data_IF_458324347886
#
_entry.id   IF_458324347886
#
_cell.length_a   1.000
_cell.length_b   1.000
_cell.length_c   1.000
_cell.angle_alpha   90.00
_cell.angle_beta   90.00
_cell.angle_gamma   90.00
#
_symmetry.space_group_name_H-M   'P 1'
#
loop_
_entity.id
_entity.type
_entity.pdbx_description
1 polymer ?
#
# COMPACT_ATOMS: atom_id res chain seq x y z
N UNK A 1 16.92 32.45 34.19
CA UNK A 1 17.92 31.90 33.23
C UNK A 1 16.97 31.28 32.17
N UNK A 2 16.11 30.72 32.34
CA UNK A 2 15.33 29.68 31.71
C UNK A 2 14.43 30.19 30.74
N UNK A 3 13.73 31.52 30.45
CA UNK A 3 12.83 32.12 30.05
C UNK A 3 13.50 32.83 28.49
N UNK A 4 15.16 33.28 28.75
CA UNK A 4 15.55 33.73 27.63
C UNK A 4 16.26 32.60 26.91
N UNK A 5 16.58 31.98 27.22
CA UNK A 5 16.85 30.13 26.30
C UNK A 5 15.56 29.93 25.15
N UNK A 6 14.19 29.50 25.96
CA UNK A 6 13.08 29.53 25.23
C UNK A 6 12.81 30.52 24.05
N UNK A 7 12.96 31.64 24.20
CA UNK A 7 12.80 32.91 23.15
C UNK A 7 13.52 32.95 22.44
N UNK A 8 15.26 32.77 22.10
CA UNK A 8 16.49 32.20 21.54
C UNK A 8 15.84 31.34 20.68
N UNK A 9 15.74 29.82 21.13
CA UNK A 9 15.32 28.94 20.36
C UNK A 9 14.10 29.18 19.30
N UNK A 10 12.99 29.83 19.98
CA UNK A 10 11.24 30.31 19.31
C UNK A 10 12.67 30.80 17.77
N UNK A 11 13.11 32.23 18.17
CA UNK A 11 13.88 33.32 16.79
C UNK A 11 14.59 31.88 16.06
N UNK A 12 15.74 31.24 16.45
CA UNK A 12 16.51 30.85 15.68
C UNK A 12 15.71 29.41 14.98
N UNK A 13 14.62 28.92 15.03
CA UNK A 13 13.60 27.70 14.80
C UNK A 13 12.94 28.65 13.73
N UNK A 14 12.51 29.89 13.78
CA UNK A 14 11.94 30.68 12.87
C UNK A 14 12.75 31.38 11.64
N UNK A 15 13.78 31.46 11.92
CA UNK A 15 15.16 32.37 10.55
C UNK A 15 15.23 30.85 10.70
N UNK A 16 15.66 29.49 10.40
CA UNK A 16 15.95 28.44 9.87
C UNK A 16 14.86 28.44 8.99
N UNK A 17 13.38 27.89 9.17
CA UNK A 17 12.87 27.95 8.56
C UNK A 17 12.47 28.50 7.50
N UNK A 18 12.67 30.11 7.48
CA UNK A 18 12.55 30.71 6.83
C UNK A 18 13.91 30.81 5.66
N UNK A 19 14.89 30.90 5.88
CA UNK A 19 16.18 30.41 4.95
C UNK A 19 15.77 28.96 4.32
N UNK A 20 15.41 28.17 4.72
CA UNK A 20 15.25 26.87 4.29
C UNK A 20 13.60 27.38 3.27
N UNK A 21 13.08 27.70 3.36
CA UNK A 21 11.91 27.93 2.73
C UNK A 21 12.59 28.98 1.31
N UNK A 22 13.33 29.94 1.50
CA UNK A 22 13.74 30.44 0.61
C UNK A 22 14.97 30.11 -0.37
N UNK A 23 15.76 29.16 0.44
CA UNK A 23 16.30 27.77 -0.49
C UNK A 23 15.95 26.88 -1.37
N UNK A 24 14.74 26.96 -0.54
CA UNK A 24 13.83 25.99 -1.63
C UNK A 24 13.21 26.53 -3.13
N UNK A 25 12.68 27.49 -2.56
CA UNK A 25 11.93 28.26 -3.90
C UNK A 25 13.13 28.98 -4.68
N UNK A 26 14.53 28.96 -4.51
CA UNK A 26 15.61 29.50 -5.17
C UNK A 26 15.74 27.59 -6.27
N UNK A 27 15.53 26.99 -5.20
CA UNK A 27 16.20 25.53 -6.33
C UNK A 27 14.54 24.78 -7.05
N UNK A 28 13.41 25.94 -6.85
CA UNK A 28 11.99 25.43 -7.91
C UNK A 28 13.04 25.61 -9.49
N UNK A 29 12.91 25.58 -10.04
CA UNK A 29 12.70 25.48 -11.68
C UNK A 29 12.17 26.69 -12.16
N UNK A 30 12.68 28.18 -12.74
CA UNK A 30 11.92 29.25 -12.43
C UNK A 30 10.46 28.61 -14.11
N UNK A 31 9.14 28.99 -13.34
CA UNK A 31 8.53 28.33 -14.36
C UNK A 31 9.09 29.33 -15.44
N UNK A 32 9.25 29.04 -17.25
CA UNK A 32 9.11 29.70 -18.22
C UNK A 32 7.30 29.85 -18.32
N UNK A 33 7.51 31.24 -17.69
CA UNK A 33 6.10 31.97 -18.31
C UNK A 33 6.47 32.80 -19.91
N UNK A 34 5.35 32.09 -20.85
CA UNK A 34 5.91 32.62 -22.20
C UNK A 34 5.89 33.94 -22.43
N UNK A 35 5.70 34.95 -21.60
CA UNK A 35 5.88 36.39 -22.04
C UNK A 35 6.03 36.99 -20.32
N UNK A 36 7.79 37.07 -20.18
CA UNK A 36 8.75 37.64 -18.93
C UNK A 36 8.36 38.73 -19.12
N UNK A 37 8.00 39.96 -19.97
CA UNK A 37 8.30 41.54 -19.76
C UNK A 37 7.42 42.53 -19.20
N UNK A 38 5.76 41.76 -19.08
CA UNK A 38 5.08 42.16 -18.54
C UNK A 38 4.52 43.67 -20.15
N UNK A 39 5.03 43.77 -21.35
CA UNK A 39 4.45 44.36 -22.00
C UNK A 39 3.65 44.02 -22.80
N UNK A 40 2.46 44.41 -23.15
CA UNK A 40 1.66 43.76 -24.40
C UNK A 40 2.05 43.98 -25.46
N UNK A 41 2.49 42.96 -26.18
CA UNK A 41 3.21 42.26 -27.48
C UNK A 41 2.30 42.15 -28.29
N UNK A 42 1.63 42.87 -29.35
CA UNK A 42 0.54 42.78 -30.19
C UNK A 42 1.47 41.22 -31.09
N UNK A 43 0.50 39.74 -30.30
CA UNK A 43 0.79 38.63 -31.18
C UNK A 43 0.27 38.43 -32.01
N UNK A 44 0.53 39.04 -33.33
CA UNK A 44 0.24 38.28 -34.83
C UNK A 44 1.00 37.77 -35.58
N UNK A 45 2.13 37.12 -34.48
CA UNK A 45 2.87 36.16 -35.26
C UNK A 45 2.63 34.48 -35.09
N UNK A 46 3.27 33.34 -36.50
CA UNK A 46 2.96 32.30 -36.62
C UNK A 46 3.63 31.39 -35.16
N UNK A 47 4.45 32.19 -34.40
CA UNK A 47 4.94 31.42 -33.58
C UNK A 47 4.08 31.08 -32.13
N UNK A 48 2.90 31.97 -32.70
CA UNK A 48 2.09 32.12 -31.31
C UNK A 48 1.30 30.71 -31.30
N UNK A 49 0.64 30.53 -32.39
CA UNK A 49 0.16 29.64 -33.20
C UNK A 49 0.54 28.54 -32.78
N UNK A 50 1.78 28.48 -32.93
CA UNK A 50 2.79 27.32 -32.76
C UNK A 50 2.93 26.94 -31.16
N UNK A 51 3.40 27.75 -30.76
CA UNK A 51 3.22 27.52 -29.19
C UNK A 51 1.84 26.90 -28.48
N UNK A 52 0.88 28.07 -28.86
CA UNK A 52 -0.93 27.33 -28.44
C UNK A 52 -1.01 26.05 -28.91
N UNK A 53 -0.28 25.39 -30.03
CA UNK A 53 -0.67 24.17 -30.60
C UNK A 53 -0.01 23.05 -29.77
N UNK A 54 1.53 23.16 -29.55
CA UNK A 54 2.35 22.62 -28.62
C UNK A 54 1.93 22.53 -27.64
N UNK A 55 1.19 23.69 -26.62
CA UNK A 55 1.18 23.35 -25.51
C UNK A 55 -0.35 22.90 -25.09
N UNK A 56 -1.22 22.97 -26.11
CA UNK A 56 -2.56 22.21 -26.53
C UNK A 56 -2.24 20.29 -26.36
N UNK A 57 -0.95 20.29 -27.63
CA UNK A 57 -0.76 18.71 -27.45
C UNK A 57 -0.25 18.43 -26.24
N UNK A 58 0.83 19.30 -25.40
CA UNK A 58 1.22 19.08 -24.18
C UNK A 58 0.27 18.30 -23.11
N UNK A 59 -0.74 19.21 -22.58
CA UNK A 59 -1.81 19.28 -22.16
C UNK A 59 -2.50 18.37 -22.36
N UNK A 60 -3.32 17.43 -23.85
CA UNK A 60 -3.84 16.86 -24.16
C UNK A 60 -2.83 15.10 -23.68
N UNK A 61 -1.73 15.54 -23.94
CA UNK A 61 -0.98 14.53 -23.60
C UNK A 61 -0.76 13.89 -22.11
N UNK A 62 -0.81 15.00 -21.46
CA UNK A 62 -1.09 14.99 -19.95
C UNK A 62 -2.37 14.34 -19.10
N UNK A 63 -3.33 14.96 -19.67
CA UNK A 63 -4.80 14.61 -19.54
C UNK A 63 -4.78 12.88 -20.09
N UNK A 64 -4.66 12.49 -21.36
CA UNK A 64 -4.42 10.84 -21.38
C UNK A 64 -3.75 10.03 -20.29
N UNK A 65 -2.30 10.83 -20.11
CA UNK A 65 -1.33 10.04 -19.40
C UNK A 65 -2.19 9.62 -17.75
N UNK A 66 -3.33 10.91 -17.17
CA UNK A 66 -3.99 11.13 -16.12
C UNK A 66 -4.86 9.92 -16.55
N UNK A 67 -5.31 9.71 -16.96
CA UNK A 67 -6.79 8.83 -17.55
C UNK A 67 -6.31 7.66 -17.38
N UNK A 68 -5.52 7.17 -17.92
CA UNK A 68 -4.75 6.19 -18.06
C UNK A 68 -4.16 5.85 -16.81
N UNK A 69 -3.45 6.53 -15.87
CA UNK A 69 -3.14 6.27 -14.47
C UNK A 69 -4.31 5.82 -13.50
N UNK A 70 -5.46 6.32 -13.89
CA UNK A 70 -6.51 6.20 -12.86
C UNK A 70 -7.26 5.05 -13.20
N UNK A 71 -7.39 5.03 -14.90
CA UNK A 71 -8.04 2.93 -14.90
C UNK A 71 -7.18 2.13 -14.48
N UNK A 72 -5.46 2.09 -14.87
CA UNK A 72 -4.98 1.32 -14.15
C UNK A 72 -5.30 1.20 -12.54
N UNK A 73 -5.46 2.36 -11.76
CA UNK A 73 -5.53 2.07 -10.19
C UNK A 73 -7.03 1.61 -10.17
N UNK A 74 -8.02 1.45 -10.69
CA UNK A 74 -9.34 1.67 -10.54
C UNK A 74 -9.05 -0.40 -10.63
N UNK A 75 -8.44 -0.38 -11.91
CA UNK A 75 -8.24 -2.00 -12.21
C UNK A 75 -7.28 -2.35 -11.03
N UNK A 76 -6.44 -2.51 -10.36
CA UNK A 76 -5.88 -2.44 -9.38
C UNK A 76 -6.65 -3.01 -8.22
N UNK A 77 -7.66 -1.98 -7.96
CA UNK A 77 -8.29 -1.97 -6.86
C UNK A 77 -9.06 -2.75 -7.07
N UNK A 78 -9.44 -3.41 -7.85
CA UNK A 78 -10.79 -4.17 -8.23
C UNK A 78 -10.49 -5.86 -8.29
N UNK A 79 -9.00 -5.85 -8.60
CA UNK A 79 -8.10 -6.68 -8.21
C UNK A 79 -8.00 -7.16 -6.92
N UNK A 80 -7.59 -6.26 -6.55
CA UNK A 80 -7.28 -6.73 -4.75
C UNK A 80 -8.39 -6.72 -3.80
N UNK A 81 -9.35 -5.96 -4.07
CA UNK A 81 -11.02 -6.52 -3.49
C UNK A 81 -11.48 -8.02 -4.13
N UNK A 82 -11.32 -8.45 -5.00
CA UNK A 82 -11.51 -9.98 -5.36
C UNK A 82 -10.80 -10.59 -4.67
N UNK A 83 -9.44 -10.63 -4.60
CA UNK A 83 -8.20 -11.07 -3.78
C UNK A 83 -8.81 -11.07 -2.43
N UNK A 84 -8.80 -9.97 -1.84
CA UNK A 84 -8.89 -10.24 -0.30
C UNK A 84 -10.22 -11.27 0.28
N UNK A 85 -11.39 -10.95 -0.77
CA UNK A 85 -12.55 -11.84 -0.63
C UNK A 85 -12.41 -13.13 -0.27
N UNK A 86 -11.52 -13.82 -1.48
CA UNK A 86 -11.19 -14.81 -1.98
C UNK A 86 -10.07 -15.50 -0.86
N UNK A 87 -9.35 -14.47 -0.13
CA UNK A 87 -8.75 -15.00 1.18
C UNK A 87 -9.16 -15.49 1.75
N UNK A 88 -10.19 -14.72 2.78
CA UNK A 88 -11.24 -14.76 3.34
C UNK A 88 -11.94 -15.91 3.58
N UNK A 89 -12.06 -16.13 2.31
CA UNK A 89 -12.86 -17.57 2.03
C UNK A 89 -12.18 -18.59 2.52
N UNK A 90 -10.95 -18.65 1.60
CA UNK A 90 -9.70 -20.13 1.83
C UNK A 90 -9.31 -20.13 3.38
N UNK A 91 -9.22 -18.61 3.69
CA UNK A 91 -8.99 -18.67 5.59
C UNK A 91 -9.77 -19.73 6.24
N UNK A 92 -11.12 -19.07 6.01
CA UNK A 92 -12.04 -19.89 6.54
C UNK A 92 -12.34 -21.22 6.32
N UNK A 93 -12.48 -21.56 5.55
CA UNK A 93 -12.12 -22.95 5.10
C UNK A 93 -10.73 -24.26 5.84
N UNK A 94 -10.07 -23.69 5.64
CA UNK A 94 -8.65 -23.95 6.12
C UNK A 94 -8.62 -23.76 7.56
N UNK A 95 -9.26 -22.75 8.35
CA UNK A 95 -9.64 -22.84 9.55
C UNK A 95 -10.43 -24.18 10.11
N UNK A 96 -11.47 -24.54 9.16
CA UNK A 96 -12.21 -25.83 9.41
C UNK A 96 -11.39 -26.66 9.30
N UNK A 97 -10.95 -27.04 8.25
CA UNK A 97 -10.17 -28.23 7.95
C UNK A 97 -8.80 -28.35 9.23
N UNK A 98 -8.25 -27.54 9.68
CA UNK A 98 -7.36 -27.49 10.52
C UNK A 98 -8.08 -27.85 12.35
N UNK A 99 -9.33 -27.94 12.08
CA UNK A 99 -10.26 -28.10 13.35
C UNK A 99 -10.31 -29.45 13.43
N UNK A 100 -11.08 -29.91 12.38
CA UNK A 100 -10.92 -31.10 12.18
C UNK A 100 -9.57 -32.28 12.34
N UNK A 101 -8.59 -31.48 11.95
CA UNK A 101 -7.09 -32.34 12.08
C UNK A 101 -7.13 -32.02 13.36
N UNK A 102 -7.22 -31.47 14.79
CA UNK A 102 -6.74 -30.98 16.00
C UNK A 102 -7.75 -32.36 16.49
N UNK A 103 -9.00 -32.48 16.31
CA UNK A 103 -9.90 -33.20 16.79
C UNK A 103 -9.68 -34.71 16.36
N UNK A 104 -8.97 -35.23 15.57
CA UNK A 104 -8.48 -36.22 14.62
C UNK A 104 -7.36 -36.31 15.77
N UNK A 105 -6.55 -35.82 15.74
CA UNK A 105 -5.29 -36.39 16.83
C UNK A 105 -5.60 -35.96 18.48
N UNK A 106 -6.63 -35.40 18.75
CA UNK A 106 -6.91 -35.65 19.83
C UNK A 106 -7.63 -36.58 20.37
N UNK A 107 -8.59 -37.27 18.82
CA UNK A 107 -8.94 -38.60 19.16
C UNK A 107 -8.29 -40.02 19.29
N UNK A 108 -7.23 -39.60 18.43
CA UNK A 108 -5.91 -40.40 18.32
C UNK A 108 -4.75 -40.30 19.66
N UNK A 109 -4.86 -39.51 20.19
CA UNK A 109 -3.82 -39.30 21.33
C UNK A 109 -4.85 -40.07 22.39
N UNK A 110 -5.84 -39.65 22.47
CA UNK A 110 -6.72 -40.62 23.89
C UNK A 110 -6.55 -42.05 23.35
N UNK A 111 -7.08 -42.57 22.21
CA UNK A 111 -6.54 -44.10 21.74
C UNK A 111 -4.87 -44.51 22.03
N UNK A 112 -4.17 -43.52 21.74
CA UNK A 112 -2.44 -43.75 22.13
C UNK A 112 -2.43 -43.93 23.85
N UNK A 113 -3.42 -43.53 24.80
CA UNK A 113 -2.68 -43.61 26.13
C UNK A 113 -3.50 -44.71 26.42
N UNK A 114 -5.14 -44.95 25.82
CA UNK A 114 -5.57 -46.40 26.32
C UNK A 114 -4.70 -47.24 25.43
N UNK A 115 -4.45 -47.44 24.74
CA UNK A 115 -3.44 -48.56 24.29
C UNK A 115 -2.19 -48.57 24.97
N UNK A 116 -1.69 -47.54 25.36
CA UNK A 116 -0.43 -47.41 26.63
C UNK A 116 -0.99 -48.21 27.83
N UNK A 117 -1.93 -47.79 28.42
CA UNK A 117 -2.72 -48.33 29.28
C UNK A 117 -2.57 -49.74 29.50
N UNK A 118 -3.25 -50.65 28.43
CA UNK A 118 -3.59 -51.88 28.25
C UNK A 118 -2.44 -52.63 27.98
N UNK A 119 -1.31 -52.24 27.16
CA UNK A 119 0.11 -52.90 26.76
C UNK A 119 -0.33 -53.13 25.74
N UNK A 120 -0.93 -53.10 24.66
CA UNK A 120 -1.28 -53.04 23.23
C UNK A 120 -0.91 -51.52 22.24
N UNK A 121 -0.65 -52.03 21.20
CA UNK A 121 -0.19 -51.42 20.13
C UNK A 121 -1.54 -50.34 19.84
N UNK A 122 -1.62 -49.11 19.69
CA UNK A 122 -2.96 -48.73 18.99
C UNK A 122 -2.93 -48.79 17.49
N UNK A 123 -4.55 -48.46 17.58
CA UNK A 123 -4.82 -49.27 16.09
C UNK A 123 -5.02 -48.92 14.88
N UNK A 124 -4.74 -47.54 15.02
CA UNK A 124 -4.82 -46.23 13.87
C UNK A 124 -3.48 -45.63 14.05
N UNK A 125 -3.21 -44.73 12.68
CA UNK A 125 -2.04 -44.18 12.68
C UNK A 125 -2.19 -42.83 13.17
N UNK A 126 -1.34 -41.86 13.37
CA UNK A 126 -1.67 -40.36 13.35
C UNK A 126 -2.23 -39.55 12.64
N UNK A 127 -2.84 -38.85 12.32
CA UNK A 127 -4.03 -38.35 11.22
C UNK A 127 -2.80 -36.71 10.85
N UNK A 128 -2.51 -37.02 9.37
CA UNK A 128 -1.11 -36.03 8.74
C UNK A 128 -1.80 -34.97 8.25
N UNK A 129 -1.31 -33.84 8.71
CA UNK A 129 -2.15 -32.44 8.18
C UNK A 129 -2.05 -32.11 6.50
N UNK A 130 -1.36 -32.94 5.56
CA UNK A 130 -1.55 -32.98 4.54
C UNK A 130 -2.72 -33.77 3.72
N UNK A 131 -3.41 -34.87 4.74
CA UNK A 131 -4.32 -35.44 4.23
C UNK A 131 -5.47 -34.65 4.31
N UNK A 132 -5.45 -33.33 5.15
CA UNK A 132 -6.79 -32.74 4.71
C UNK A 132 -6.86 -31.26 3.76
N UNK A 133 -6.23 -31.51 3.21
CA UNK A 133 -6.03 -30.45 1.58
C UNK A 133 -5.77 -29.30 1.94
N UNK A 134 -5.22 -28.75 2.71
CA UNK A 134 -4.84 -27.41 2.93
C UNK A 134 -5.20 -26.18 1.88
N UNK A 135 -5.49 -25.26 1.31
CA UNK A 135 -6.05 -24.52 0.09
C UNK A 135 -4.54 -23.72 0.16
N UNK A 136 -3.99 -23.14 -0.60
CA UNK A 136 -3.24 -22.06 -0.93
C UNK A 136 -3.76 -21.32 -1.05
N UNK A 137 -3.79 -19.93 -0.97
CA UNK A 137 -4.69 -18.63 -0.70
C UNK A 137 -3.50 -18.04 -2.61
N UNK A 138 -4.38 -17.95 -3.13
CA UNK A 138 -3.40 -17.31 -4.66
C UNK A 138 -2.18 -16.10 -4.72
N UNK A 139 -1.76 -15.45 -5.60
CA UNK A 139 -0.81 -14.50 -5.30
C UNK A 139 -1.16 -13.13 -5.33
N UNK A 140 -1.20 -12.35 -4.68
CA UNK A 140 -1.71 -11.08 -4.14
C UNK A 140 -1.50 -10.28 -5.76
N UNK A 141 -2.13 -9.56 -6.22
CA UNK A 141 -2.28 -8.79 -7.26
C UNK A 141 -1.26 -7.78 -6.82
N UNK A 142 -0.32 -7.49 -8.02
CA UNK A 142 0.81 -6.25 -7.54
C UNK A 142 0.37 -5.23 -8.62
N UNK A 143 0.61 -3.71 -8.28
CA UNK A 143 0.55 -2.96 -9.02
C UNK A 143 1.33 -2.92 -10.30
N UNK A 144 2.02 -3.61 -10.54
CA UNK A 144 3.28 -3.70 -11.93
C UNK A 144 2.14 -4.32 -13.30
N UNK A 145 1.29 -5.60 -12.59
CA UNK A 145 0.62 -6.47 -13.39
C UNK A 145 -0.02 -5.71 -14.06
N UNK A 146 -0.81 -4.68 -13.46
CA UNK A 146 -1.89 -3.58 -14.49
C UNK A 146 -1.05 -2.72 -15.14
N UNK A 147 0.47 -1.98 -14.83
CA UNK A 147 0.84 -1.15 -15.80
C UNK A 147 0.85 -1.66 -17.27
N UNK A 148 0.38 -0.32 -17.65
CA UNK A 148 0.44 -0.66 -19.40
C UNK A 148 2.35 0.03 -19.75
N UNK A 149 3.47 -1.31 -20.23
CA UNK A 149 4.53 -1.40 -20.85
C UNK A 149 5.17 0.27 -21.55
N UNK A 150 3.97 0.87 -22.32
CA UNK A 150 4.17 1.32 -23.01
C UNK A 150 4.34 3.13 -22.79
N UNK A 151 3.69 3.32 -21.98
CA UNK A 151 3.47 4.73 -21.24
C UNK A 151 4.17 5.28 -20.28
N UNK A 152 5.97 5.34 -20.07
CA UNK A 152 6.39 6.51 -19.40
C UNK A 152 7.87 5.74 -18.91
N UNK A 153 8.82 5.52 -19.87
CA UNK A 153 10.38 6.10 -19.20
C UNK A 153 11.23 6.53 -20.33
N UNK A 154 10.24 7.22 -20.85
CA UNK A 154 11.06 8.43 -21.94
C UNK A 154 11.94 9.45 -20.19
N UNK A 155 12.72 9.60 -20.06
CA UNK A 155 13.69 10.08 -19.10
C UNK A 155 13.59 11.61 -19.06
N UNK A 156 12.52 12.32 -18.37
CA UNK A 156 12.87 13.18 -17.45
C UNK A 156 13.94 12.97 -16.57
N UNK A 157 14.74 14.36 -16.34
CA UNK A 157 16.20 13.98 -15.28
C UNK A 157 15.74 13.15 -13.91
N UNK A 158 15.12 12.55 -13.21
CA UNK A 158 14.85 12.16 -11.94
C UNK A 158 16.23 13.06 -10.99
N UNK A 159 16.11 13.96 -10.61
CA UNK A 159 17.01 14.51 -9.47
C UNK A 159 16.50 13.82 -8.16
N UNK A 160 16.39 12.81 -7.66
CA UNK A 160 16.38 11.86 -6.71
C UNK A 160 16.59 12.72 -5.67
N UNK A 161 16.21 13.84 -5.29
CA UNK A 161 16.67 14.03 -4.11
C UNK A 161 15.55 13.56 -3.04
N UNK A 162 16.23 11.93 -2.86
CA UNK A 162 15.29 11.17 -1.31
C UNK A 162 14.76 12.15 -0.29
N UNK A 163 13.89 12.73 -0.29
CA UNK A 163 12.94 13.01 0.70
C UNK A 163 11.95 12.01 1.47
N UNK A 164 12.72 11.35 2.39
CA UNK A 164 12.20 10.11 3.26
C UNK A 164 10.94 10.67 4.00
N UNK A 165 9.78 10.48 3.42
CA UNK A 165 8.64 10.05 4.38
C UNK A 165 8.22 8.95 4.27
N UNK A 166 8.73 8.67 5.82
CA UNK A 166 8.31 7.35 6.78
C UNK A 166 6.46 7.71 6.93
N UNK A 167 5.83 7.41 5.90
CA UNK A 167 3.97 7.33 6.10
C UNK A 167 4.33 5.95 6.91
N UNK A 168 4.32 5.89 8.09
CA UNK A 168 4.02 5.20 8.82
C UNK A 168 2.86 4.25 8.90
N UNK A 169 2.38 3.34 8.23
CA UNK A 169 1.27 2.86 7.90
C UNK A 169 0.85 2.36 9.15
N UNK A 170 -0.08 3.07 10.28
CA UNK A 170 -0.68 2.50 11.03
C UNK A 170 -1.58 1.36 10.82
N UNK A 171 -0.47 0.13 10.86
CA UNK A 171 -1.14 -0.96 10.98
C UNK A 171 -2.82 -1.21 12.12
N UNK A 172 -3.68 -0.77 11.68
CA UNK A 172 -5.30 -0.90 12.46
C UNK A 172 -5.60 -2.14 12.72
N UNK A 173 -4.60 -2.86 13.66
CA UNK A 173 -4.74 -4.24 14.45
C UNK A 173 -6.13 -4.40 14.57
N UNK A 174 -6.83 -5.27 13.58
CA UNK A 174 -8.40 -5.54 13.99
C UNK A 174 -7.63 -6.42 15.15
N UNK A 175 -7.97 -6.15 16.54
CA UNK A 175 -8.72 -7.11 17.52
C UNK A 175 -9.60 -7.07 17.49
N UNK A 176 -9.92 -8.04 16.89
CA UNK A 176 -11.19 -9.28 17.82
C UNK A 176 -11.00 -9.41 18.84
N UNK A 177 -11.65 -9.02 19.72
CA UNK A 177 -12.43 -9.16 20.99
C UNK A 177 -13.39 -10.19 20.78
N UNK A 178 -12.60 -11.46 20.92
CA UNK A 178 -13.69 -12.50 20.95
C UNK A 178 -14.76 -12.83 22.24
N UNK A 179 -16.12 -12.62 21.97
CA UNK A 179 -17.16 -13.04 22.93
C UNK A 179 -16.98 -13.75 24.51
N UNK A 180 -16.79 -13.14 25.30
CA UNK A 180 -16.64 -13.93 26.57
C UNK A 180 -18.10 -13.81 26.67
N UNK A 181 -18.76 -15.05 26.00
CA UNK A 181 -20.04 -15.74 26.77
C UNK A 181 -19.96 -16.10 27.91
N UNK A 182 -21.10 -15.95 28.70
CA UNK A 182 -21.59 -15.79 29.95
C UNK A 182 -21.71 -17.29 30.46
N UNK A 183 -20.94 -17.56 31.57
CA UNK A 183 -21.48 -18.70 32.30
C UNK A 183 -22.50 -18.32 33.31
N UNK A 184 -23.79 -18.39 33.53
CA UNK A 184 -24.09 -18.43 34.65
C UNK A 184 -24.64 -19.79 34.70
N UNK A 185 -24.96 -20.28 36.23
CA UNK A 185 -25.33 -21.77 36.27
C UNK A 185 -24.59 -22.91 36.45
N UNK A 186 -23.88 -22.84 37.87
CA UNK A 186 -24.49 -23.75 38.82
C UNK A 186 -23.94 -23.74 40.26
#
# INVERSE_FOLDING_TARGET
MQETTVIQNVYIGQTHSQIQEHEEQKKRPKKKGTFGDGMAKLVTSNEFMGGVKEYNKEAERQQNAKTVREEVTQLYKEAMTKWTEQEKQCLKWNKKKQAKHKEQVAAWEKEQDMAKAEKRRPRWAKPKIAEFGLESIADRPKKKDFELDGYGRHGGPTNTASSGSDDNETEVGSEQELDQEADSDL
#
